data_IF_721186603263
#
_entry.id   IF_721186603263
#
_cell.length_a   1.000
_cell.length_b   1.000
_cell.length_c   1.000
_cell.angle_alpha   90.00
_cell.angle_beta   90.00
_cell.angle_gamma   90.00
#
_symmetry.space_group_name_H-M   'P 1'
#
loop_
_entity.id
_entity.type
_entity.pdbx_description
1 polymer ?
#
# COMPACT_ATOMS: atom_id res chain seq x y z
N UNK A 1 54.67 31.16 -1.35
CA UNK A 1 54.85 29.95 -1.24
C UNK A 1 53.30 29.65 -1.78
N UNK A 2 54.19 29.30 -3.06
CA UNK A 2 52.81 28.85 -4.00
C UNK A 2 52.55 27.33 -4.26
N UNK A 3 51.37 26.14 -3.86
CA UNK A 3 50.84 25.10 -4.31
C UNK A 3 49.66 25.01 -5.16
N UNK A 4 50.29 25.17 -6.31
CA UNK A 4 48.73 24.55 -7.37
C UNK A 4 48.97 23.54 -7.27
N UNK A 5 47.65 23.09 -6.55
CA UNK A 5 47.02 21.46 -7.10
C UNK A 5 45.90 21.86 -7.51
N UNK A 6 45.71 22.13 -9.00
CA UNK A 6 44.40 21.87 -10.00
C UNK A 6 44.12 20.51 -10.15
N UNK A 7 43.30 20.35 -9.11
CA UNK A 7 42.29 19.12 -9.08
C UNK A 7 41.05 19.21 -10.60
N UNK A 8 41.36 17.64 -11.52
CA UNK A 8 39.93 18.51 -12.15
C UNK A 8 38.81 17.69 -12.41
N UNK A 9 38.13 18.06 -12.72
CA UNK A 9 36.74 17.22 -12.20
C UNK A 9 36.43 16.27 -13.04
N UNK A 10 36.49 15.66 -11.92
CA UNK A 10 36.05 14.40 -12.05
C UNK A 10 34.36 14.17 -12.97
N UNK A 11 34.13 13.67 -14.29
CA UNK A 11 33.48 13.44 -14.75
C UNK A 11 32.87 12.32 -14.86
N UNK A 12 31.40 12.77 -13.99
CA UNK A 12 30.39 11.43 -13.72
C UNK A 12 29.60 11.32 -14.76
N UNK A 13 30.16 11.82 -15.80
CA UNK A 13 29.19 11.12 -16.89
C UNK A 13 29.27 10.37 -18.17
N UNK A 14 30.01 9.09 -17.90
CA UNK A 14 30.90 8.23 -18.47
C UNK A 14 30.30 7.03 -17.95
N UNK A 15 29.79 6.81 -16.81
CA UNK A 15 29.50 5.58 -16.45
C UNK A 15 27.55 5.30 -17.16
N UNK A 16 27.77 5.78 -18.52
CA UNK A 16 26.97 5.03 -19.56
C UNK A 16 27.21 3.65 -19.23
N UNK A 17 25.95 3.09 -19.49
CA UNK A 17 25.77 1.92 -20.78
C UNK A 17 26.09 0.36 -20.19
N UNK A 18 26.73 -0.24 -19.28
CA UNK A 18 26.70 -1.63 -18.91
C UNK A 18 26.00 -2.24 -18.27
N UNK A 19 24.93 -1.97 -17.97
CA UNK A 19 24.01 -2.20 -17.19
C UNK A 19 22.17 -3.02 -17.82
N UNK A 20 22.01 -2.67 -19.40
CA UNK A 20 20.68 -3.47 -19.79
C UNK A 20 20.98 -4.93 -19.85
N UNK A 21 20.24 -5.33 -18.63
CA UNK A 21 19.87 -6.67 -19.38
C UNK A 21 19.39 -6.64 -20.33
N UNK A 22 18.98 -7.51 -21.02
CA UNK A 22 18.22 -8.06 -22.39
C UNK A 22 17.24 -8.65 -22.01
N UNK A 23 15.83 -7.67 -22.77
CA UNK A 23 14.44 -8.33 -22.10
C UNK A 23 14.33 -9.26 -22.25
N UNK A 24 15.36 -10.43 -22.89
CA UNK A 24 14.79 -11.77 -23.07
C UNK A 24 15.26 -12.27 -21.20
N UNK A 25 17.01 -11.78 -21.09
CA UNK A 25 17.19 -12.55 -19.67
C UNK A 25 16.73 -12.11 -18.60
N UNK A 26 16.28 -10.81 -18.46
CA UNK A 26 14.75 -10.28 -17.43
C UNK A 26 13.60 -11.29 -17.87
N UNK A 27 12.97 -12.11 -18.88
CA UNK A 27 12.20 -12.71 -19.15
C UNK A 27 12.63 -14.24 -18.02
N UNK A 28 13.58 -14.70 -18.78
CA UNK A 28 13.96 -16.20 -18.23
C UNK A 28 14.54 -15.69 -16.57
N UNK A 29 14.84 -14.91 -16.26
CA UNK A 29 15.15 -15.06 -14.83
C UNK A 29 13.76 -14.54 -13.65
N UNK A 30 12.91 -14.50 -14.58
CA UNK A 30 11.25 -13.81 -13.97
C UNK A 30 10.65 -16.12 -13.68
N UNK A 31 11.39 -16.94 -15.00
CA UNK A 31 10.48 -18.13 -14.44
C UNK A 31 11.04 -18.64 -13.07
N UNK A 32 12.54 -18.17 -12.91
CA UNK A 32 12.87 -18.79 -11.60
C UNK A 32 12.56 -18.44 -10.15
N UNK A 33 11.80 -17.18 -10.16
CA UNK A 33 11.48 -16.25 -9.45
C UNK A 33 9.53 -16.44 -9.28
N UNK A 34 8.73 -17.50 -9.51
CA UNK A 34 8.08 -18.02 -9.08
C UNK A 34 6.74 -16.79 -9.67
N UNK A 35 6.79 -15.57 -10.14
CA UNK A 35 6.12 -14.54 -10.84
C UNK A 35 5.31 -15.11 -11.93
N UNK A 36 3.94 -15.77 -12.03
CA UNK A 36 3.30 -16.31 -12.49
C UNK A 36 2.29 -14.90 -13.00
N UNK A 37 2.45 -14.43 -14.37
CA UNK A 37 1.98 -13.18 -14.41
C UNK A 37 1.17 -13.93 -15.73
N UNK A 38 -0.30 -13.67 -15.14
CA UNK A 38 -1.38 -14.16 -16.13
C UNK A 38 -1.22 -13.01 -16.99
N UNK A 39 -1.03 -13.02 -18.47
CA UNK A 39 -1.11 -11.74 -19.54
C UNK A 39 -2.15 -12.81 -20.28
N UNK A 40 -3.31 -13.23 -20.27
CA UNK A 40 -4.79 -13.68 -20.66
C UNK A 40 -5.79 -14.28 -19.94
N UNK A 41 -7.13 -13.36 -19.72
CA UNK A 41 -7.91 -13.43 -19.18
C UNK A 41 -9.22 -12.01 -19.30
N UNK A 42 -9.28 -11.19 -20.20
CA UNK A 42 -10.16 -10.22 -20.00
C UNK A 42 -11.34 -10.61 -21.17
N UNK A 43 -12.20 -11.25 -20.35
CA UNK A 43 -13.99 -12.04 -20.95
C UNK A 43 -14.48 -13.11 -19.87
N UNK A 44 -15.08 -12.59 -19.32
CA UNK A 44 -16.20 -13.38 -18.08
C UNK A 44 -15.64 -13.59 -17.04
N UNK A 45 -16.28 -12.35 -16.47
CA UNK A 45 -16.80 -11.78 -15.18
C UNK A 45 -17.14 -13.24 -14.04
N UNK A 46 -16.22 -14.18 -13.64
CA UNK A 46 -16.05 -15.13 -12.44
C UNK A 46 -15.04 -14.23 -12.17
N UNK A 47 -15.38 -13.61 -10.81
CA UNK A 47 -14.25 -12.94 -9.79
C UNK A 47 -14.04 -13.90 -8.86
N UNK A 48 -12.79 -14.15 -8.91
CA UNK A 48 -12.03 -15.19 -8.18
C UNK A 48 -11.70 -14.56 -6.72
N UNK A 49 -13.03 -15.49 -5.75
CA UNK A 49 -12.81 -14.86 -4.41
C UNK A 49 -11.52 -15.02 -4.56
N UNK A 50 -10.43 -14.45 -4.19
CA UNK A 50 -9.08 -14.65 -4.25
C UNK A 50 -9.47 -14.53 -2.07
N UNK A 51 -9.53 -15.99 -1.50
CA UNK A 51 -9.59 -16.17 -0.47
C UNK A 51 -8.65 -15.49 0.76
N UNK A 52 -8.87 -14.03 0.88
CA UNK A 52 -8.09 -13.61 1.45
C UNK A 52 -7.47 -14.19 2.76
N UNK A 53 -6.03 -14.59 2.69
CA UNK A 53 -5.80 -15.29 3.49
C UNK A 53 -5.59 -14.80 4.68
N UNK A 54 -6.16 -15.19 5.73
CA UNK A 54 -6.76 -14.79 6.80
C UNK A 54 -5.46 -14.64 8.10
N UNK A 55 -4.06 -13.76 7.66
CA UNK A 55 -3.20 -13.49 8.50
C UNK A 55 -2.53 -12.11 8.14
N UNK A 56 -3.00 -11.17 7.21
CA UNK A 56 -2.39 -9.98 7.21
C UNK A 56 -2.20 -9.08 8.02
N UNK A 57 -1.14 -8.24 7.93
CA UNK A 57 -0.84 -7.09 9.27
C UNK A 57 -0.86 -6.08 8.38
N UNK A 58 -1.56 -5.11 8.73
CA UNK A 58 -1.74 -3.58 8.27
C UNK A 58 -1.41 -2.81 9.36
N UNK A 59 0.18 -1.74 9.26
CA UNK A 59 0.08 -0.48 9.69
C UNK A 59 -0.39 0.48 9.67
N UNK A 60 -1.22 1.48 10.26
CA UNK A 60 -1.09 2.75 10.17
C UNK A 60 -0.96 3.51 11.13
N UNK A 61 -0.35 4.80 10.12
CA UNK A 61 0.64 5.93 11.10
C UNK A 61 -0.76 6.92 11.01
N UNK A 62 -0.65 7.39 12.28
CA UNK A 62 -1.18 8.91 12.95
C UNK A 62 -0.57 9.52 13.10
N UNK A 63 -0.82 11.17 12.91
CA UNK A 63 -0.27 12.04 13.17
C UNK A 63 0.32 12.71 14.59
N UNK A 64 -0.99 12.23 15.20
CA UNK A 64 -0.83 12.25 16.80
C UNK A 64 -1.98 10.99 17.69
N UNK A 65 -1.23 11.46 19.25
CA UNK A 65 -2.04 10.43 20.07
C UNK A 65 -2.83 10.19 20.05
N UNK A 66 -4.22 9.84 20.26
CA UNK A 66 -5.81 9.74 20.74
C UNK A 66 -6.15 10.10 21.99
N UNK A 67 -6.23 11.39 22.53
CA UNK A 67 -6.86 11.79 23.85
C UNK A 67 -7.71 10.99 24.84
N UNK A 68 -8.64 10.11 23.45
CA UNK A 68 -9.71 9.36 24.62
C UNK A 68 -10.11 8.07 23.66
N UNK A 69 -10.43 7.11 24.09
CA UNK A 69 -10.97 6.12 23.54
C UNK A 69 -12.13 5.67 24.14
N UNK A 70 -13.24 6.59 24.40
CA UNK A 70 -14.11 6.75 25.03
C UNK A 70 -14.98 7.67 23.57
N UNK A 71 -15.79 7.10 22.56
CA UNK A 71 -16.58 7.24 22.17
C UNK A 71 -17.35 8.37 21.90
N UNK A 72 -18.11 8.83 23.44
CA UNK A 72 -19.00 9.68 23.37
C UNK A 72 -18.11 11.15 23.64
N UNK A 73 -17.08 10.66 23.98
CA UNK A 73 -16.36 11.91 24.16
C UNK A 73 -14.52 11.91 22.91
N UNK A 74 -14.98 11.36 21.85
CA UNK A 74 -13.78 11.57 20.91
C UNK A 74 -14.12 12.39 19.55
N UNK A 75 -13.83 13.63 19.93
CA UNK A 75 -13.83 14.56 19.12
C UNK A 75 -12.82 14.62 18.07
N UNK A 76 -11.59 14.03 18.11
CA UNK A 76 -10.49 14.69 17.49
C UNK A 76 -10.34 13.03 16.49
N UNK A 77 -10.21 13.64 14.80
CA UNK A 77 -9.95 12.95 14.23
C UNK A 77 -9.41 11.69 14.08
N UNK A 78 -8.14 11.54 15.17
CA UNK A 78 -7.21 10.68 15.23
C UNK A 78 -7.89 8.95 16.41
N UNK A 79 -8.58 9.77 17.12
CA UNK A 79 -9.60 8.29 17.65
C UNK A 79 -10.75 7.64 16.58
N UNK A 80 -11.18 8.09 15.95
CA UNK A 80 -12.13 7.89 15.30
C UNK A 80 -11.87 6.12 14.25
N UNK A 81 -10.21 6.82 13.59
CA UNK A 81 -9.90 5.00 12.74
C UNK A 81 -9.98 4.00 13.70
N UNK A 82 -9.57 3.96 15.05
CA UNK A 82 -9.71 3.14 16.14
C UNK A 82 -10.85 2.46 16.29
N UNK A 83 -11.50 3.78 16.87
CA UNK A 83 -13.17 3.60 17.03
C UNK A 83 -13.84 2.55 16.23
N UNK A 84 -13.56 3.02 15.05
CA UNK A 84 -14.40 2.77 13.75
C UNK A 84 -13.91 1.17 13.66
N UNK A 85 -12.74 0.76 14.15
CA UNK A 85 -12.67 -1.05 14.01
C UNK A 85 -12.43 -1.72 15.44
N UNK A 86 -12.99 -1.23 16.54
CA UNK A 86 -13.27 -1.94 17.51
C UNK A 86 -14.61 -1.71 17.96
N UNK A 87 -15.04 -0.86 17.66
CA UNK A 87 -16.93 -0.46 17.80
C UNK A 87 -17.74 -0.30 17.24
N UNK A 88 -19.06 -0.80 17.40
CA UNK A 88 -19.76 -1.30 15.97
C UNK A 88 -20.90 0.14 16.48
N UNK A 89 -21.78 0.36 15.31
CA UNK A 89 -23.16 1.21 15.62
C UNK A 89 -24.23 0.05 14.79
N UNK A 90 -25.10 1.41 15.65
CA UNK A 90 -26.51 1.23 14.92
C UNK A 90 -26.65 0.63 13.58
N UNK A 91 -25.57 1.49 12.67
CA UNK A 91 -25.92 1.69 11.26
C UNK A 91 -24.38 2.24 11.15
N UNK A 92 -23.90 1.46 10.08
CA UNK A 92 -22.47 2.07 9.19
C UNK A 92 -22.89 2.39 8.15
N UNK A 93 -21.80 3.16 7.53
CA UNK A 93 -21.85 3.60 6.26
C UNK A 93 -20.67 2.96 4.87
N UNK A 94 -21.11 2.06 3.99
CA UNK A 94 -20.65 1.53 2.95
C UNK A 94 -19.83 2.70 2.11
N UNK A 95 -18.21 2.52 2.68
CA UNK A 95 -17.20 3.72 1.91
C UNK A 95 -17.41 3.39 0.89
N UNK A 96 -17.74 2.76 -0.18
CA UNK A 96 -17.82 3.04 -1.98
C UNK A 96 -19.01 4.18 -2.37
N UNK A 97 -20.34 3.98 -1.30
CA UNK A 97 -21.92 4.43 -1.85
C UNK A 97 -21.62 5.39 -0.99
N UNK A 98 -21.13 5.37 0.56
CA UNK A 98 -21.82 6.42 1.55
C UNK A 98 -23.17 6.06 1.92
N UNK A 99 -24.01 5.24 1.16
CA UNK A 99 -25.08 4.27 1.86
C UNK A 99 -24.89 4.29 3.39
N UNK A 100 -26.19 4.44 4.11
CA UNK A 100 -26.37 3.52 5.17
C UNK A 100 -26.82 1.90 5.46
N UNK A 101 -26.16 1.20 6.05
CA UNK A 101 -26.06 -0.20 6.05
C UNK A 101 -26.49 -0.54 7.38
N UNK A 102 -27.59 -1.21 7.46
CA UNK A 102 -28.19 -1.88 9.00
C UNK A 102 -26.81 -2.66 9.01
N UNK A 103 -26.08 -2.77 10.38
CA UNK A 103 -25.70 -3.63 11.45
C UNK A 103 -26.44 -4.41 12.62
N UNK A 104 -26.05 -3.41 13.98
CA UNK A 104 -26.46 -4.01 15.32
C UNK A 104 -28.35 -3.70 14.90
N UNK A 105 -28.75 -2.71 14.51
CA UNK A 105 -30.54 -2.42 14.11
C UNK A 105 -30.88 -3.74 12.50
N UNK A 106 -31.47 -4.61 13.18
CA UNK A 106 -31.49 -5.53 12.03
C UNK A 106 -33.50 -5.63 12.07
N UNK A 107 -34.01 -4.84 12.46
CA UNK A 107 -35.44 -4.76 12.57
C UNK A 107 -36.37 -3.40 12.14
#
# INVERSE_FOLDING_TARGET
MDRSASHPPVRLHDRLLNGRRSRRQVIQQAAVLGLSAPLVGRGLGLGASVAAQGNGSVVISLADEPLTLENWNSFSIYGHPILRNVMEALLNRDPASNELVSELATA
#
